data_IF_690479906970
#
_entry.id   IF_690479906970
#
_cell.length_a   1.000
_cell.length_b   1.000
_cell.length_c   1.000
_cell.angle_alpha   90.00
_cell.angle_beta   90.00
_cell.angle_gamma   90.00
#
_symmetry.space_group_name_H-M   'P 1'
#
loop_
_entity.id
_entity.type
_entity.pdbx_description
1 polymer ?
#
# COMPACT_ATOMS: atom_id res chain seq x y z
N UNK A 1 -21.59 -36.36 -21.69
CA UNK A 1 -21.27 -36.92 -22.47
C UNK A 1 -20.16 -36.45 -22.49
N UNK A 2 -19.08 -36.26 -22.01
CA UNK A 2 -17.31 -36.25 -22.00
C UNK A 2 -17.22 -35.43 -23.33
N UNK A 3 -16.55 -34.21 -23.28
CA UNK A 3 -15.83 -34.13 -24.46
C UNK A 3 -14.64 -32.92 -24.17
N UNK A 4 -13.64 -33.75 -23.98
CA UNK A 4 -12.24 -33.00 -23.92
C UNK A 4 -12.09 -32.10 -25.04
N UNK A 5 -11.57 -30.91 -25.47
CA UNK A 5 -10.48 -29.75 -26.34
C UNK A 5 -9.10 -29.94 -25.54
N UNK A 6 -8.63 -30.38 -26.51
CA UNK A 6 -6.80 -30.09 -26.86
C UNK A 6 -6.71 -28.61 -26.60
N UNK A 7 -5.82 -28.44 -25.50
CA UNK A 7 -5.32 -26.66 -26.02
C UNK A 7 -4.02 -26.78 -26.36
N UNK A 8 -3.69 -25.26 -27.27
CA UNK A 8 -3.28 -25.00 -28.80
C UNK A 8 -2.12 -24.12 -27.82
N UNK A 9 -0.80 -24.52 -27.61
CA UNK A 9 0.29 -24.16 -27.16
C UNK A 9 0.58 -22.54 -27.97
N UNK A 10 0.08 -22.31 -28.53
CA UNK A 10 0.87 -21.53 -29.19
C UNK A 10 0.78 -19.76 -28.90
N UNK A 11 -1.05 -19.67 -28.38
CA UNK A 11 -1.11 -17.84 -27.96
C UNK A 11 -0.24 -17.68 -26.42
N UNK A 12 -0.04 -18.71 -25.85
CA UNK A 12 0.45 -18.34 -24.52
C UNK A 12 1.92 -17.69 -24.67
N UNK A 13 2.26 -17.77 -25.60
CA UNK A 13 3.11 -16.62 -25.68
C UNK A 13 3.36 -15.68 -26.28
N UNK A 14 2.49 -14.87 -26.78
CA UNK A 14 2.22 -13.44 -26.87
C UNK A 14 1.42 -12.41 -25.64
N UNK A 15 0.76 -13.43 -25.27
CA UNK A 15 -0.18 -12.60 -23.55
C UNK A 15 1.58 -12.73 -22.58
N UNK A 16 1.87 -13.60 -22.54
CA UNK A 16 3.19 -13.71 -21.65
C UNK A 16 4.09 -11.98 -22.02
N UNK A 17 4.23 -11.79 -22.85
CA UNK A 17 4.92 -10.61 -23.64
C UNK A 17 4.05 -9.30 -22.76
N UNK A 18 2.95 -9.42 -22.90
CA UNK A 18 2.31 -8.11 -22.49
C UNK A 18 2.26 -8.15 -21.37
N UNK A 19 2.29 -9.25 -20.36
CA UNK A 19 2.39 -9.09 -18.57
C UNK A 19 3.71 -8.27 -18.28
N UNK A 20 4.54 -9.05 -18.75
CA UNK A 20 6.43 -8.47 -18.47
C UNK A 20 6.56 -7.41 -18.96
N UNK A 21 6.16 -6.95 -20.01
CA UNK A 21 6.27 -5.51 -20.49
C UNK A 21 5.31 -4.06 -19.69
N UNK A 22 4.14 -4.64 -19.18
CA UNK A 22 3.83 -3.62 -18.34
C UNK A 22 4.49 -3.35 -16.92
N UNK A 23 5.13 -5.02 -16.46
CA UNK A 23 6.23 -5.31 -15.23
C UNK A 23 7.34 -4.44 -15.33
N UNK A 24 7.64 -4.48 -16.93
CA UNK A 24 8.81 -3.68 -16.95
C UNK A 24 8.58 -1.79 -17.53
N UNK A 25 7.46 -1.45 -17.77
CA UNK A 25 6.75 0.07 -17.95
C UNK A 25 6.35 0.05 -16.39
N UNK A 26 6.63 -0.61 -15.75
CA UNK A 26 6.29 0.07 -14.18
C UNK A 26 7.43 0.35 -13.25
N UNK A 27 8.51 -0.70 -13.50
CA UNK A 27 9.95 -0.36 -13.29
C UNK A 27 10.50 0.54 -13.63
N UNK A 28 10.36 1.20 -14.89
CA UNK A 28 10.88 2.45 -15.27
C UNK A 28 10.21 3.62 -14.38
N UNK A 29 9.07 3.70 -14.61
CA UNK A 29 8.65 4.62 -13.80
C UNK A 29 8.95 5.36 -12.64
N UNK A 30 9.65 4.54 -11.60
CA UNK A 30 9.63 4.53 -10.04
C UNK A 30 11.19 5.16 -9.99
N UNK A 31 12.06 5.53 -11.19
CA UNK A 31 13.09 6.19 -10.91
C UNK A 31 13.12 7.38 -10.54
N UNK A 32 13.21 8.42 -9.77
CA UNK A 32 13.88 9.58 -9.76
C UNK A 32 15.12 10.29 -10.06
N UNK A 33 15.42 10.78 -10.90
CA UNK A 33 16.94 11.24 -11.01
C UNK A 33 16.91 12.48 -10.75
N UNK A 34 17.71 12.88 -10.01
CA UNK A 34 18.06 14.09 -9.49
C UNK A 34 19.15 14.82 -10.30
N UNK A 35 19.12 15.94 -10.75
CA UNK A 35 20.27 16.58 -11.38
C UNK A 35 20.03 18.37 -11.15
N UNK A 36 20.45 19.41 -9.96
CA UNK A 36 20.31 20.38 -10.04
C UNK A 36 20.79 21.23 -10.83
N UNK A 37 21.15 22.86 -10.51
CA UNK A 37 20.39 23.37 -9.67
C UNK A 37 20.37 25.19 -10.78
N UNK A 38 19.22 25.97 -9.83
CA UNK A 38 19.24 26.87 -10.36
C UNK A 38 19.78 28.32 -9.58
N UNK A 39 20.67 29.30 -10.23
CA UNK A 39 21.95 30.45 -9.67
C UNK A 39 20.54 31.30 -9.35
N UNK A 40 20.16 32.56 -8.16
CA UNK A 40 20.61 34.14 -8.59
C UNK A 40 21.32 34.44 -7.01
N UNK A 41 22.22 35.36 -7.54
CA UNK A 41 22.54 37.09 -7.50
C UNK A 41 23.24 37.63 -6.87
N UNK A 42 23.47 39.33 -7.42
CA UNK A 42 24.21 39.82 -7.56
C UNK A 42 25.26 40.34 -6.56
N UNK A 43 26.55 40.91 -6.34
CA UNK A 43 27.34 41.75 -5.96
C UNK A 43 26.80 42.38 -4.80
N UNK A 44 27.89 42.68 -3.57
CA UNK A 44 28.37 44.13 -3.01
C UNK A 44 29.48 43.59 -1.72
N UNK A 45 30.65 44.25 -2.38
CA UNK A 45 31.66 44.55 -1.38
C UNK A 45 31.80 44.23 -0.39
N UNK A 46 33.09 43.74 0.49
CA UNK A 46 33.92 44.41 1.64
C UNK A 46 34.83 43.38 2.20
N UNK A 47 36.04 44.19 2.32
CA UNK A 47 37.74 43.82 2.96
C UNK A 47 37.06 43.40 4.39
N UNK A 48 37.73 42.54 4.99
CA UNK A 48 39.04 43.23 5.65
C UNK A 48 39.67 41.62 6.54
N UNK A 49 40.85 41.37 6.40
CA UNK A 49 41.79 41.00 7.32
C UNK A 49 41.86 40.45 8.51
N UNK A 50 42.80 39.86 9.35
CA UNK A 50 43.46 39.24 10.34
C UNK A 50 43.03 38.31 11.22
N UNK A 51 43.07 37.49 12.01
CA UNK A 51 45.03 36.83 11.75
C UNK A 51 45.06 35.91 13.25
N UNK A 52 46.02 34.49 12.85
CA UNK A 52 46.73 34.40 14.20
C UNK A 52 46.10 33.40 15.35
N UNK A 53 47.02 32.31 15.25
CA UNK A 53 47.11 31.92 16.33
C UNK A 53 46.03 30.22 17.22
N UNK A 54 46.47 29.41 17.37
CA UNK A 54 47.51 28.13 17.62
C UNK A 54 47.32 27.31 18.34
N UNK A 55 47.60 25.92 18.30
CA UNK A 55 48.09 24.86 18.92
C UNK A 55 47.45 24.40 20.35
N UNK A 56 46.83 23.11 20.16
CA UNK A 56 47.61 22.48 20.70
C UNK A 56 46.60 20.98 21.41
N UNK A 57 47.37 19.76 20.85
CA UNK A 57 47.20 18.15 21.45
C UNK A 57 45.86 17.71 22.34
N UNK A 58 45.05 17.33 22.25
CA UNK A 58 45.38 15.81 22.98
C UNK A 58 44.17 14.77 22.29
N UNK A 59 44.73 13.53 21.77
CA UNK A 59 43.83 12.44 22.03
C UNK A 59 42.41 11.60 22.21
N UNK A 60 42.19 10.92 21.51
CA UNK A 60 41.01 9.96 21.80
C UNK A 60 39.73 10.05 21.42
N UNK A 61 39.03 9.57 20.11
CA UNK A 61 38.06 8.43 20.25
C UNK A 61 37.87 7.00 19.80
N UNK A 62 37.81 6.14 19.77
CA UNK A 62 37.60 5.09 18.42
C UNK A 62 36.80 5.15 17.48
N UNK A 63 37.37 5.13 16.83
CA UNK A 63 36.53 4.97 15.35
C UNK A 63 36.06 3.33 14.92
N UNK A 64 35.09 2.95 15.62
CA UNK A 64 34.40 1.31 15.24
C UNK A 64 33.85 1.89 13.57
N UNK A 65 35.01 0.94 13.01
CA UNK A 65 34.57 0.09 11.69
C UNK A 65 33.34 -0.33 11.51
N UNK A 66 32.08 0.15 10.95
CA UNK A 66 30.60 -0.62 10.83
C UNK A 66 30.88 -0.95 9.31
N UNK A 67 31.12 -2.32 9.18
CA UNK A 67 31.39 -2.87 7.55
C UNK A 67 29.94 -2.50 7.04
N UNK A 68 29.79 -2.05 6.11
CA UNK A 68 28.70 -1.85 5.07
C UNK A 68 28.73 -3.53 4.88
N UNK A 69 28.13 -4.55 4.71
CA UNK A 69 28.26 -6.09 4.41
C UNK A 69 26.75 -5.44 3.15
N UNK A 70 27.56 -5.71 1.69
CA UNK A 70 26.35 -5.36 1.08
C UNK A 70 26.06 -7.10 0.98
N UNK A 71 24.54 -6.98 1.12
CA UNK A 71 23.74 -8.18 1.24
C UNK A 71 23.35 -8.74 -0.56
N UNK A 72 24.50 -9.78 -0.45
CA UNK A 72 24.00 -10.36 -1.60
C UNK A 72 22.77 -10.51 -2.27
N UNK A 73 22.31 -10.37 -3.74
CA UNK A 73 21.60 -10.54 -4.65
C UNK A 73 21.48 -11.81 -4.39
N UNK A 74 19.89 -11.58 -3.86
CA UNK A 74 19.22 -13.44 -4.19
C UNK A 74 18.56 -13.05 -5.51
N UNK A 75 19.16 -13.46 -6.09
CA UNK A 75 18.90 -14.40 -7.21
C UNK A 75 17.34 -14.82 -7.24
N UNK A 76 15.87 -15.07 -7.49
CA UNK A 76 14.77 -15.34 -7.58
C UNK A 76 14.66 -16.27 -8.52
N UNK A 77 15.10 -17.38 -8.22
CA UNK A 77 15.33 -18.85 -8.94
C UNK A 77 13.48 -18.38 -9.22
N UNK A 78 13.64 -18.25 -10.46
CA UNK A 78 12.40 -18.41 -11.11
C UNK A 78 11.99 -19.77 -11.51
N UNK A 79 10.84 -19.77 -10.31
CA UNK A 79 10.00 -21.23 -10.57
C UNK A 79 9.18 -21.30 -11.42
N UNK A 80 9.36 -21.11 -12.44
CA UNK A 80 8.13 -21.51 -13.57
C UNK A 80 6.99 -22.79 -13.34
N UNK A 81 5.96 -22.10 -12.94
CA UNK A 81 4.93 -23.20 -12.47
C UNK A 81 3.55 -22.44 -12.38
N UNK A 82 3.82 -21.15 -11.30
CA UNK A 82 2.22 -21.26 -10.34
C UNK A 82 1.53 -19.79 -11.44
N UNK A 83 0.87 -20.45 -12.04
CA UNK A 83 -0.28 -18.83 -12.47
C UNK A 83 -0.36 -18.19 -11.57
N UNK A 84 -0.42 -17.20 -11.29
CA UNK A 84 -0.59 -15.93 -10.07
C UNK A 84 -1.77 -15.48 -10.76
N UNK A 85 -2.98 -15.73 -10.19
CA UNK A 85 -4.07 -15.39 -10.22
C UNK A 85 -3.70 -13.90 -10.19
N UNK A 86 -5.35 -13.21 -11.33
CA UNK A 86 -5.32 -11.20 -10.90
C UNK A 86 -5.04 -10.62 -9.84
N UNK A 87 -6.11 -11.33 -8.70
CA UNK A 87 -6.43 -10.90 -7.51
C UNK A 87 -4.56 -11.26 -6.82
N UNK A 88 -4.04 -12.49 -6.57
CA UNK A 88 -2.97 -12.59 -5.78
C UNK A 88 -1.84 -11.81 -6.42
N UNK A 89 -1.96 -11.55 -7.71
CA UNK A 89 -0.77 -10.52 -8.43
C UNK A 89 -0.96 -9.14 -7.79
N UNK A 90 -2.20 -8.54 -7.67
CA UNK A 90 -2.89 -7.25 -7.32
C UNK A 90 -2.68 -7.13 -6.05
N UNK A 91 -2.43 -7.99 -4.96
CA UNK A 91 -2.59 -8.16 -3.55
C UNK A 91 -0.89 -7.74 -3.32
N UNK A 92 0.06 -8.46 -4.15
CA UNK A 92 1.03 -8.29 -4.38
C UNK A 92 2.07 -7.28 -4.82
N UNK A 93 1.75 -6.39 -4.81
CA UNK A 93 1.76 -5.19 -6.21
C UNK A 93 2.50 -4.38 -4.68
N UNK A 94 3.78 -3.64 -4.94
CA UNK A 94 4.29 -2.59 -3.98
C UNK A 94 3.28 -1.37 -3.61
N UNK A 95 2.97 -0.93 -2.45
CA UNK A 95 1.98 -0.04 -1.62
C UNK A 95 0.48 -1.10 -1.47
N UNK A 96 0.18 -1.89 -2.22
CA UNK A 96 -0.48 -2.30 -1.93
C UNK A 96 -0.93 -3.88 -0.85
N UNK A 97 0.02 -3.50 0.27
CA UNK A 97 0.34 -4.80 1.47
C UNK A 97 -1.26 -4.55 2.51
N UNK A 98 -1.80 -3.48 2.30
CA UNK A 98 -2.73 -3.55 2.99
C UNK A 98 -4.31 -4.21 2.65
N UNK A 99 -4.08 -4.47 1.35
CA UNK A 99 -5.09 -5.70 0.71
C UNK A 99 -5.14 -7.52 1.29
N UNK A 100 -6.15 -7.94 1.60
CA UNK A 100 -6.51 -9.03 1.34
C UNK A 100 -7.00 -9.89 -0.08
N UNK A 101 -6.56 -11.12 0.14
CA UNK A 101 -7.44 -11.68 -1.05
C UNK A 101 -8.81 -12.06 -1.32
N UNK A 102 -9.53 -11.33 -2.01
CA UNK A 102 -10.74 -11.64 -1.53
C UNK A 102 -11.15 -13.24 -2.63
N UNK A 103 -11.87 -13.84 -2.20
CA UNK A 103 -12.05 -15.04 -2.23
C UNK A 103 -12.87 -15.21 -3.87
N UNK A 104 -12.99 -15.66 -4.87
CA UNK A 104 -13.67 -16.11 -6.22
C UNK A 104 -15.11 -16.21 -5.70
N UNK A 105 -15.53 -17.19 -5.07
CA UNK A 105 -16.91 -17.88 -5.02
C UNK A 105 -17.71 -16.24 -4.06
N UNK A 106 -16.96 -15.20 -3.82
CA UNK A 106 -17.78 -14.25 -3.09
C UNK A 106 -18.10 -13.23 -4.20
N UNK A 107 -16.96 -12.71 -5.37
CA UNK A 107 -16.71 -12.21 -6.22
C UNK A 107 -18.49 -12.72 -7.66
N UNK A 108 -17.70 -13.64 -7.56
CA UNK A 108 -18.91 -14.50 -8.51
C UNK A 108 -19.98 -14.91 -8.06
N UNK A 109 -21.01 -14.56 -7.25
CA UNK A 109 -22.21 -14.26 -5.91
C UNK A 109 -22.51 -12.67 -6.51
N UNK A 110 -23.42 -12.95 -7.73
CA UNK A 110 -24.19 -11.30 -7.66
C UNK A 110 -24.16 -10.44 -6.81
N UNK A 111 -25.34 -11.60 -5.78
CA UNK A 111 -25.95 -10.59 -4.96
C UNK A 111 -25.01 -9.58 -4.08
N UNK A 112 -23.39 -10.01 -3.88
CA UNK A 112 -22.46 -9.31 -3.14
C UNK A 112 -21.96 -8.31 -4.01
N UNK A 113 -22.01 -8.08 -5.61
CA UNK A 113 -21.87 -6.87 -6.13
C UNK A 113 -22.69 -5.77 -6.20
N UNK A 114 -23.95 -6.16 -6.15
CA UNK A 114 -24.95 -5.51 -6.52
C UNK A 114 -24.82 -3.69 -6.21
N UNK A 115 -25.35 -3.14 -7.44
CA UNK A 115 -24.71 -2.07 -7.78
C UNK A 115 -23.54 -1.33 -7.55
N UNK A 116 -22.47 -2.61 -7.87
CA UNK A 116 -21.27 -1.99 -8.31
C UNK A 116 -20.89 -1.95 -10.03
N UNK A 117 -21.79 -1.96 -10.90
CA UNK A 117 -22.41 -2.12 -12.30
C UNK A 117 -22.56 -0.75 -12.58
N UNK A 118 -23.08 0.22 -12.27
CA UNK A 118 -23.43 1.77 -12.36
C UNK A 118 -22.46 2.62 -11.46
N UNK A 119 -21.47 1.95 -11.05
CA UNK A 119 -20.16 3.58 -10.61
C UNK A 119 -19.07 2.48 -11.17
N UNK A 120 -18.77 1.56 -11.38
CA UNK A 120 -17.63 1.07 -12.66
C UNK A 120 -17.90 1.12 -13.89
N UNK A 121 -16.76 2.22 -14.56
CA UNK A 121 -16.92 1.79 -15.94
C UNK A 121 -15.76 0.32 -16.30
N UNK A 122 -16.94 -0.08 -17.83
CA UNK A 122 -16.31 -1.06 -18.68
C UNK A 122 -16.68 -2.34 -17.12
N UNK A 123 -17.92 -2.36 -16.44
CA UNK A 123 -17.45 -3.32 -15.11
C UNK A 123 -17.38 -5.08 -15.82
N UNK A 124 -18.02 -5.14 -16.73
CA UNK A 124 -17.53 -6.53 -17.47
C UNK A 124 -16.83 -7.24 -17.49
N UNK A 125 -15.89 -6.33 -18.48
CA UNK A 125 -14.52 -6.67 -18.68
C UNK A 125 -13.23 -6.49 -17.66
N UNK A 126 -13.75 -5.45 -16.59
CA UNK A 126 -13.63 -5.22 -15.20
C UNK A 126 -13.10 -6.12 -14.41
N UNK A 127 -14.43 -6.97 -14.28
CA UNK A 127 -14.65 -8.41 -13.36
C UNK A 127 -14.01 -9.59 -14.17
N UNK A 128 -14.26 -9.79 -15.59
CA UNK A 128 -13.56 -10.46 -16.35
C UNK A 128 -11.99 -10.92 -16.07
N UNK A 129 -11.68 -9.30 -15.81
CA UNK A 129 -9.87 -9.58 -15.36
C UNK A 129 -9.71 -9.93 -14.31
N UNK A 130 -10.33 -9.66 -13.19
CA UNK A 130 -10.30 -9.96 -11.81
C UNK A 130 -10.14 -11.25 -11.78
N UNK A 131 -11.33 -12.47 -12.06
CA UNK A 131 -11.56 -13.59 -12.45
C UNK A 131 -10.49 -14.31 -13.02
N UNK A 132 -9.95 -14.04 -14.28
CA UNK A 132 -8.50 -14.15 -14.81
C UNK A 132 -9.54 -14.74 -16.19
N UNK A 133 -10.79 -14.60 -16.65
CA UNK A 133 -11.85 -14.96 -17.33
C UNK A 133 -11.59 -14.53 -18.96
N UNK A 134 -11.06 -15.93 -19.67
CA UNK A 134 -10.86 -15.38 -21.37
C UNK A 134 -12.13 -14.87 -22.03
N UNK A 135 -11.74 -13.43 -22.25
CA UNK A 135 -12.97 -12.54 -22.62
C UNK A 135 -13.34 -13.40 -23.73
N UNK A 136 -14.20 -13.34 -24.16
CA UNK A 136 -15.26 -14.19 -25.13
C UNK A 136 -15.78 -13.56 -25.84
N UNK A 137 -15.11 -12.23 -25.97
CA UNK A 137 -15.65 -11.32 -26.88
C UNK A 137 -15.15 -10.87 -28.23
N UNK A 138 -13.95 -11.58 -28.32
CA UNK A 138 -13.10 -11.53 -29.61
C UNK A 138 -13.09 -9.81 -29.89
N UNK A 139 -12.92 -8.87 -28.72
CA UNK A 139 -12.85 -7.56 -29.15
C UNK A 139 -11.49 -7.36 -29.63
N UNK A 140 -10.98 -6.23 -30.32
CA UNK A 140 -9.91 -5.82 -30.13
C UNK A 140 -9.94 -4.39 -29.82
N UNK A 141 -9.63 -4.43 -28.35
CA UNK A 141 -9.01 -2.78 -27.84
C UNK A 141 -7.85 -2.43 -28.26
N UNK A 142 -8.23 -0.86 -28.26
CA UNK A 142 -7.08 0.09 -28.17
C UNK A 142 -6.42 0.15 -27.15
N UNK A 143 -4.93 0.77 -26.98
CA UNK A 143 -3.99 0.24 -25.81
C UNK A 143 -4.70 1.35 -24.53
N UNK A 144 -5.08 2.56 -25.25
CA UNK A 144 -5.96 3.43 -24.30
C UNK A 144 -6.85 2.74 -22.97
N UNK A 145 -8.05 1.80 -24.27
CA UNK A 145 -9.07 1.02 -24.11
C UNK A 145 -8.33 0.25 -22.73
N UNK A 146 -7.43 -0.33 -23.01
CA UNK A 146 -6.94 -1.58 -22.18
C UNK A 146 -6.41 -0.72 -20.72
N UNK A 147 -6.09 0.46 -20.79
CA UNK A 147 -5.43 0.82 -19.48
C UNK A 147 -6.89 1.92 -18.77
N UNK A 148 -7.79 2.14 -18.99
CA UNK A 148 -9.36 2.28 -18.83
C UNK A 148 -9.43 1.17 -18.28
N UNK A 149 -9.69 0.00 -19.07
CA UNK A 149 -10.21 -1.77 -18.29
C UNK A 149 -9.21 -2.07 -17.14
N UNK A 150 -7.92 -1.84 -17.03
CA UNK A 150 -7.21 -2.18 -15.61
C UNK A 150 -7.62 -1.17 -14.64
N UNK A 151 -7.75 0.18 -14.85
CA UNK A 151 -7.82 1.31 -13.71
C UNK A 151 -9.56 0.81 -13.79
N UNK A 152 -10.24 0.27 -14.15
CA UNK A 152 -11.68 0.03 -13.56
C UNK A 152 -11.51 -1.31 -12.55
N UNK A 153 -10.49 -2.61 -13.23
CA UNK A 153 -10.57 -3.65 -12.29
C UNK A 153 -9.70 -3.16 -10.69
N UNK A 154 -8.78 -2.26 -10.94
CA UNK A 154 -8.56 -2.05 -9.67
C UNK A 154 -9.41 -1.20 -8.74
N UNK A 155 -10.43 -0.19 -9.50
CA UNK A 155 -11.45 0.35 -8.36
C UNK A 155 -12.39 -0.83 -7.92
N UNK A 156 -12.85 -1.38 -8.97
CA UNK A 156 -13.84 -2.34 -8.78
C UNK A 156 -13.51 -3.21 -7.89
N UNK A 157 -12.14 -4.10 -7.61
CA UNK A 157 -11.57 -4.92 -6.46
C UNK A 157 -11.44 -4.06 -5.25
N UNK A 158 -11.06 -2.68 -5.32
CA UNK A 158 -11.33 -2.20 -4.06
C UNK A 158 -12.63 -1.71 -3.72
N UNK A 159 -13.62 -1.50 -4.23
CA UNK A 159 -14.97 -1.40 -4.23
C UNK A 159 -15.39 -2.72 -3.70
N UNK A 160 -15.04 -4.17 -4.16
CA UNK A 160 -15.51 -5.44 -3.38
C UNK A 160 -14.57 -5.48 -2.29
N UNK A 161 -13.33 -5.19 -2.55
CA UNK A 161 -12.54 -5.55 -0.95
C UNK A 161 -13.23 -4.84 0.18
N UNK A 162 -13.81 -3.40 0.15
CA UNK A 162 -14.61 -2.81 1.57
C UNK A 162 -15.55 -3.69 1.85
N UNK A 163 -16.69 -4.37 0.79
CA UNK A 163 -17.61 -4.82 1.35
C UNK A 163 -16.65 -6.71 2.14
N UNK A 164 -16.03 -6.88 1.51
CA UNK A 164 -15.58 -8.34 1.90
C UNK A 164 -14.88 -8.53 2.93
N UNK A 165 -14.14 -7.17 3.59
CA UNK A 165 -13.49 -7.30 4.92
C UNK A 165 -14.95 -7.03 6.08
N UNK A 166 -15.48 -6.98 5.38
CA UNK A 166 -17.15 -7.07 6.56
C UNK A 166 -17.99 -8.00 7.20
N UNK A 167 -17.14 -8.56 6.17
CA UNK A 167 -17.63 -10.99 6.28
C UNK A 167 -17.17 -11.67 7.12
N UNK A 168 -17.15 -12.94 7.50
CA UNK A 168 -16.38 -13.48 8.90
C UNK A 168 -15.22 -13.73 7.95
N UNK A 169 -14.83 -14.08 6.78
CA UNK A 169 -14.04 -14.64 5.72
C UNK A 169 -13.00 -13.67 5.84
N UNK A 170 -14.04 -12.35 5.27
CA UNK A 170 -12.44 -11.39 5.02
C UNK A 170 -11.65 -10.59 6.37
N UNK A 171 -12.76 -11.15 7.66
CA UNK A 171 -12.60 -10.14 8.85
C UNK A 171 -11.60 -11.05 9.41
N UNK A 172 -11.45 -12.46 9.17
CA UNK A 172 -10.53 -13.40 9.44
C UNK A 172 -8.81 -12.88 8.56
N UNK A 173 -9.10 -12.89 7.62
CA UNK A 173 -7.88 -12.49 6.43
C UNK A 173 -7.18 -11.26 7.30
N UNK A 174 -7.85 -9.89 7.43
CA UNK A 174 -7.60 -9.29 7.78
C UNK A 174 -6.62 -9.19 9.04
N UNK A 175 -7.27 -10.22 10.25
CA UNK A 175 -7.24 -10.59 11.60
C UNK A 175 -5.72 -11.02 11.52
N UNK A 176 -4.82 -12.10 10.57
CA UNK A 176 -3.92 -12.27 10.28
C UNK A 176 -2.56 -11.66 10.11
N UNK A 177 -3.34 -10.20 8.70
CA UNK A 177 -2.54 -9.49 8.73
C UNK A 177 -2.51 -8.33 9.83
N UNK A 178 -3.47 -8.26 10.29
CA UNK A 178 -3.17 -7.62 11.82
C UNK A 178 -2.06 -7.45 12.92
N UNK A 179 -2.37 -9.16 13.28
CA UNK A 179 -1.52 -9.83 13.91
C UNK A 179 0.37 -9.84 13.41
N UNK A 180 0.40 -9.94 12.17
CA UNK A 180 1.96 -9.58 11.02
C UNK A 180 1.84 -7.98 11.34
N UNK A 181 1.59 -7.25 11.66
CA UNK A 181 1.65 -6.08 11.73
C UNK A 181 1.72 -4.99 10.14
N UNK A 182 0.97 -5.92 9.46
CA UNK A 182 1.27 -5.84 7.71
C UNK A 182 0.52 -4.12 7.60
N UNK A 183 -0.53 -3.51 8.43
CA UNK A 183 -1.06 -1.89 8.42
C UNK A 183 -0.10 -1.16 9.54
N UNK A 184 0.57 -1.78 9.77
CA UNK A 184 1.62 -0.45 10.55
C UNK A 184 1.27 -0.61 11.61
N UNK A 185 2.15 0.83 12.33
CA UNK A 185 2.22 1.02 14.09
C UNK A 185 1.68 2.43 13.87
N UNK A 186 0.81 2.60 15.07
CA UNK A 186 0.24 3.45 15.37
C UNK A 186 2.02 4.91 15.63
N UNK A 187 1.89 6.39 15.52
CA UNK A 187 3.44 7.28 15.31
C UNK A 187 3.19 7.21 16.77
N UNK A 188 2.54 7.82 17.26
CA UNK A 188 2.30 8.13 19.09
C UNK A 188 3.52 7.06 19.93
N UNK A 189 4.30 8.23 20.46
CA UNK A 189 5.03 7.75 21.11
C UNK A 189 4.42 6.78 22.49
N UNK A 190 3.32 6.98 22.77
CA UNK A 190 2.80 6.77 23.89
C UNK A 190 1.73 5.52 24.07
N UNK A 191 2.03 5.19 22.68
CA UNK A 191 0.84 4.30 21.92
C UNK A 191 1.91 2.92 21.91
N UNK A 192 3.12 3.09 22.31
CA UNK A 192 4.33 1.53 22.26
C UNK A 192 4.11 0.59 21.05
N UNK A 193 3.91 1.46 19.75
CA UNK A 193 3.87 0.94 18.78
C UNK A 193 2.82 -0.14 18.08
N UNK A 194 1.76 0.19 18.64
CA UNK A 194 0.43 -0.24 18.58
C UNK A 194 0.06 -0.87 17.36
N UNK A 195 -0.58 -2.18 16.91
CA UNK A 195 -0.79 -2.50 15.45
C UNK A 195 -2.01 -1.81 15.29
N UNK A 196 -2.13 -1.24 14.30
CA UNK A 196 -3.15 -0.23 13.56
C UNK A 196 -4.05 -0.91 12.46
N UNK A 197 -5.47 -0.87 11.88
CA UNK A 197 -5.90 -1.19 11.09
C UNK A 197 -6.35 0.25 10.11
N UNK A 198 -6.45 -0.52 8.69
CA UNK A 198 -6.59 0.63 7.52
C UNK A 198 -8.41 1.04 7.67
N UNK A 199 -8.40 2.14 7.05
CA UNK A 199 -9.39 2.62 7.38
C UNK A 199 -9.89 3.89 6.17
N UNK A 200 -11.14 3.61 5.53
CA UNK A 200 -11.42 5.16 4.78
C UNK A 200 -12.22 6.47 5.89
N UNK A 201 -12.05 7.38 5.38
CA UNK A 201 -12.88 8.83 6.25
C UNK A 201 -14.00 8.90 5.35
N UNK A 202 -14.30 8.26 4.48
CA UNK A 202 -15.17 8.17 3.21
C UNK A 202 -15.53 6.98 2.56
N UNK A 203 -16.69 6.43 1.84
CA UNK A 203 -17.02 5.31 1.61
C UNK A 203 -17.03 5.39 -0.18
N UNK A 204 -17.29 7.19 -0.48
CA UNK A 204 -17.50 7.33 -1.57
C UNK A 204 -16.15 7.43 -2.38
N UNK A 205 -15.55 6.66 -3.33
CA UNK A 205 -14.35 6.55 -4.22
C UNK A 205 -13.60 8.03 -4.58
N UNK A 206 -12.49 8.66 -4.70
CA UNK A 206 -11.79 9.62 -4.77
C UNK A 206 -12.14 10.58 -3.45
N UNK A 207 -12.47 10.05 -2.62
CA UNK A 207 -12.60 11.41 -1.47
C UNK A 207 -11.48 11.80 -0.79
N UNK A 208 -10.79 10.68 -0.41
CA UNK A 208 -9.39 10.48 0.64
C UNK A 208 -8.93 9.31 0.40
N UNK A 209 -7.18 9.58 0.75
CA UNK A 209 -6.53 8.30 0.69
C UNK A 209 -6.95 7.71 1.72
N UNK A 210 -6.31 6.50 2.02
CA UNK A 210 -6.53 5.33 3.29
C UNK A 210 -5.89 5.94 4.29
N UNK A 211 -6.24 5.89 5.52
CA UNK A 211 -5.93 6.26 6.99
C UNK A 211 -4.99 4.93 7.92
N UNK A 212 -4.92 5.07 8.69
CA UNK A 212 -4.45 3.85 9.47
C UNK A 212 -5.42 3.96 10.81
N UNK A 213 -6.25 2.90 11.54
CA UNK A 213 -7.06 3.71 12.84
C UNK A 213 -5.93 3.09 14.03
N UNK A 214 -5.69 3.79 14.67
CA UNK A 214 -4.60 2.90 16.32
C UNK A 214 -6.12 2.85 17.17
N UNK A 215 -6.36 1.67 17.71
CA UNK A 215 -7.16 1.00 18.65
C UNK A 215 -6.91 1.20 19.94
N UNK A 216 -5.55 1.88 20.34
CA UNK A 216 -4.91 2.23 21.79
C UNK A 216 -5.29 3.97 22.02
N UNK A 217 -5.40 4.85 21.00
CA UNK A 217 -5.57 6.42 21.49
C UNK A 217 -6.53 6.53 20.27
N UNK A 218 -7.20 5.55 19.91
CA UNK A 218 -8.98 6.22 19.06
C UNK A 218 -8.59 7.38 17.94
N UNK A 219 -7.57 7.32 16.97
CA UNK A 219 -7.33 8.29 15.98
C UNK A 219 -6.46 7.59 14.74
N UNK A 220 -6.64 8.73 13.94
CA UNK A 220 -6.48 8.86 12.94
C UNK A 220 -5.12 9.01 12.31
N UNK A 221 -4.14 8.28 11.51
CA UNK A 221 -2.88 8.47 11.13
C UNK A 221 -2.92 8.23 9.40
N UNK A 222 -1.86 9.01 8.43
CA UNK A 222 -1.41 9.04 7.60
C UNK A 222 -0.48 7.46 7.49
N UNK A 223 -0.92 6.32 7.02
CA UNK A 223 0.63 5.58 6.57
C UNK A 223 1.85 6.33 6.62
N UNK A 224 3.14 5.26 6.70
CA UNK A 224 3.84 5.68 6.86
C UNK A 224 4.58 6.17 5.62
N UNK A 225 4.32 4.29 4.64
CA UNK A 225 4.70 4.04 3.54
C UNK A 225 3.91 5.01 2.54
N UNK A 226 4.89 5.92 1.93
CA UNK A 226 4.10 6.94 0.48
C UNK A 226 3.46 6.16 -0.61
N UNK A 227 3.79 4.63 -0.69
CA UNK A 227 3.10 3.61 -1.48
C UNK A 227 1.69 3.47 -0.89
N UNK A 228 1.43 3.50 0.10
CA UNK A 228 0.49 3.02 0.48
C UNK A 228 -0.34 4.06 0.63
N UNK A 229 -0.27 5.23 0.55
CA UNK A 229 -0.82 6.57 1.14
C UNK A 229 -1.12 7.29 -0.03
N UNK A 230 -1.30 6.53 -1.37
CA UNK A 230 -1.86 6.75 -2.84
C UNK A 230 -3.29 5.71 -2.63
N UNK A 231 -3.35 4.62 -1.66
CA UNK A 231 -4.68 3.72 -2.03
C UNK A 231 -5.79 4.80 -1.84
N UNK A 232 -7.11 4.47 -2.42
CA UNK A 232 -8.18 5.13 -1.85
C UNK A 232 -8.33 4.28 -0.46
N UNK A 233 -8.94 5.66 0.44
CA UNK A 233 -9.66 4.65 1.64
C UNK A 233 -11.08 4.38 1.43
N UNK A 234 -11.86 4.37 0.38
CA UNK A 234 -13.17 4.10 0.40
C UNK A 234 -13.37 2.52 -0.08
N UNK A 235 -11.80 1.90 -0.42
CA UNK A 235 -11.68 0.51 -0.22
C UNK A 235 -11.38 -0.39 0.52
N UNK A 236 -11.48 0.54 1.87
CA UNK A 236 -11.55 -0.38 3.59
C UNK A 236 -12.46 0.23 4.14
N UNK A 237 -12.96 1.33 3.65
CA UNK A 237 -14.64 1.55 4.21
C UNK A 237 -14.14 2.32 5.36
N UNK A 238 -15.66 3.05 6.03
CA UNK A 238 -15.59 3.76 7.48
C UNK A 238 -15.56 2.78 8.33
N UNK A 239 -16.52 1.50 8.29
CA UNK A 239 -17.00 0.63 9.06
C UNK A 239 -16.20 -0.32 9.77
N UNK A 240 -15.13 -0.69 8.76
CA UNK A 240 -14.43 -1.88 8.83
C UNK A 240 -13.52 -1.59 10.19
N UNK A 241 -12.49 -0.87 10.46
CA UNK A 241 -11.89 -1.04 12.17
C UNK A 241 -12.97 -1.41 13.41
N UNK A 242 -14.03 -0.54 13.16
CA UNK A 242 -15.10 -0.40 13.97
C UNK A 242 -15.46 -1.99 14.77
N UNK A 243 -16.16 -2.24 13.38
CA UNK A 243 -16.88 -3.81 13.34
C UNK A 243 -15.71 -4.85 13.85
N UNK A 244 -14.59 -4.38 13.14
CA UNK A 244 -13.53 -5.88 13.23
C UNK A 244 -13.12 -5.98 14.84
N UNK A 245 -13.01 -4.43 15.59
CA UNK A 245 -12.82 -4.67 16.88
C UNK A 245 -13.96 -4.83 17.82
N UNK A 246 -15.19 -4.56 17.28
CA UNK A 246 -16.76 -5.23 18.12
C UNK A 246 -16.54 -7.33 17.83
N UNK A 247 -16.10 -7.59 16.70
CA UNK A 247 -15.67 -8.79 16.48
C UNK A 247 -14.30 -9.39 17.31
N UNK A 248 -13.90 -8.92 17.54
CA UNK A 248 -12.42 -9.25 18.43
C UNK A 248 -11.99 -8.40 19.53
N UNK A 249 -13.10 -8.53 20.39
CA UNK A 249 -13.05 -7.49 21.12
C UNK A 249 -11.94 -7.88 22.16
N UNK A 250 -11.35 -8.89 22.56
CA UNK A 250 -10.25 -9.53 22.96
C UNK A 250 -8.94 -8.79 22.50
N UNK A 251 -9.14 -8.47 21.49
CA UNK A 251 -7.48 -7.44 20.61
C UNK A 251 -7.87 -6.13 21.37
N UNK A 252 -9.32 -5.19 21.80
CA UNK A 252 -8.65 -4.06 22.39
C UNK A 252 -7.68 -3.54 23.35
N UNK A 253 -6.88 -2.83 22.86
CA UNK A 253 -5.69 -2.28 23.92
C UNK A 253 -6.27 -1.61 25.00
N UNK A 254 -6.10 -1.46 26.39
CA UNK A 254 -6.14 -0.23 27.25
C UNK A 254 -5.26 0.90 26.82
N UNK A 255 -6.58 1.82 27.18
CA UNK A 255 -5.86 3.53 26.40
C UNK A 255 -4.43 4.29 27.02
N UNK A 256 -3.90 4.96 26.70
CA UNK A 256 -2.15 4.92 27.17
C UNK A 256 -2.60 6.10 28.09
N UNK A 257 -2.04 5.19 29.28
CA UNK A 257 -1.86 5.40 30.87
C UNK A 257 -1.09 6.96 31.25
N UNK A 258 -0.14 7.25 29.68
CA UNK A 258 0.88 8.39 30.23
C UNK A 258 0.63 9.68 28.80
N UNK A 259 0.56 10.60 29.06
CA UNK A 259 0.68 11.46 27.86
C UNK A 259 1.66 12.83 27.96
N UNK A 260 2.11 13.11 26.35
CA UNK A 260 3.33 13.86 26.64
C UNK A 260 3.21 15.03 27.83
N UNK A 261 4.21 15.06 28.69
CA UNK A 261 4.26 16.12 29.64
C UNK A 261 5.34 17.50 28.70
N UNK A 262 4.74 18.63 28.23
CA UNK A 262 5.79 19.86 27.90
C UNK A 262 6.93 20.42 28.61
N UNK A 263 8.20 20.38 28.90
CA UNK A 263 8.94 20.77 30.17
C UNK A 263 9.82 21.71 29.56
N UNK A 264 9.91 23.35 29.94
CA UNK A 264 10.90 24.08 29.56
C UNK A 264 12.04 24.11 30.96
N UNK A 265 13.03 23.93 30.98
CA UNK A 265 14.64 23.91 31.94
C UNK A 265 13.83 23.30 33.05
N UNK A 266 13.43 22.07 32.94
CA UNK A 266 12.60 20.69 33.47
C UNK A 266 11.17 21.07 34.37
N UNK A 267 10.63 22.00 34.34
CA UNK A 267 9.44 22.52 34.73
C UNK A 267 8.33 22.63 33.93
N UNK A 268 7.07 22.04 34.46
CA UNK A 268 6.03 21.77 33.80
C UNK A 268 5.33 23.18 33.17
N UNK A 269 5.26 22.89 31.58
CA UNK A 269 4.33 24.04 31.09
C UNK A 269 2.84 24.00 31.08
N UNK A 270 2.53 25.37 32.05
CA UNK A 270 1.02 25.27 32.39
C UNK A 270 0.05 25.49 30.75
N UNK A 271 -0.94 25.50 31.28
CA UNK A 271 -2.33 25.08 30.13
C UNK A 271 -2.74 26.78 30.10
N UNK A 272 -2.61 26.79 28.57
CA UNK A 272 -3.22 28.39 28.61
C UNK A 272 -4.86 28.12 28.75
#
# INVERSE_FOLDING_TARGET
MYRERVIGSISKSEDRKRINEVLDKHLQRSSPSTSRPINPKDNRDRDNKSSLNSSNISKNSNVSEESETDSEEVDVSGSDGDDTSWISWFCNLRGNEFFCEVDDDYIQDDFNLCGLSSQVPYYDYALDLILDVESSHGDMFTEEQNELIESAAEMLYGLIHARYVLTSKGMAAMLDKYKNYDFGRCPRVYCSGQPCLPVGQSDIPRSSTVKIYCPRCEDLYYPRSKYQGNIDGAYFGTTFPHLFLMTYGQLKPQKPSQSYVPRVFGYKIHKP
#
